data_IF_344132944278
#
_entry.id   IF_344132944278
#
_cell.length_a   1.000
_cell.length_b   1.000
_cell.length_c   1.000
_cell.angle_alpha   90.00
_cell.angle_beta   90.00
_cell.angle_gamma   90.00
#
_symmetry.space_group_name_H-M   'P 1'
#
loop_
_entity.id
_entity.type
_entity.pdbx_description
1 polymer ?
#
# COMPACT_ATOMS: atom_id res chain seq x y z
N UNK A 1 4.45 -0.34 -19.19
CA UNK A 1 4.32 -1.13 -18.57
C UNK A 1 3.34 -1.34 -17.25
N UNK A 2 3.07 -2.39 -16.89
CA UNK A 2 1.79 -2.38 -15.76
C UNK A 2 3.29 -2.21 -14.35
N UNK A 3 2.30 -1.56 -13.31
CA UNK A 3 3.10 -1.46 -12.11
C UNK A 3 2.56 -2.60 -11.13
N UNK A 4 3.56 -2.71 -10.22
CA UNK A 4 3.08 -3.78 -9.07
C UNK A 4 2.33 -3.06 -8.12
N UNK A 5 0.96 -3.93 -7.25
CA UNK A 5 0.25 -3.12 -6.09
C UNK A 5 1.29 -4.12 -4.75
N UNK A 6 1.94 -3.31 -3.98
CA UNK A 6 2.25 -3.91 -2.80
C UNK A 6 1.43 -3.72 -1.59
N UNK A 7 0.63 -4.91 -1.25
CA UNK A 7 -0.15 -4.75 0.02
C UNK A 7 0.47 -5.35 0.89
N UNK A 8 0.31 -4.74 1.87
CA UNK A 8 1.00 -4.97 3.50
C UNK A 8 -0.06 -4.75 4.53
N UNK A 9 -0.39 -6.32 5.16
CA UNK A 9 -1.81 -6.31 6.23
C UNK A 9 -1.16 -7.53 6.85
N UNK A 10 -0.98 -7.21 8.05
CA UNK A 10 -0.74 -8.67 8.89
C UNK A 10 -2.13 -9.53 9.43
N UNK A 11 -3.08 -9.01 8.64
CA UNK A 11 -4.75 -9.90 8.72
C UNK A 11 -4.61 -10.77 7.62
N UNK A 12 -4.63 -12.36 7.84
CA UNK A 12 -4.47 -12.97 6.23
C UNK A 12 -6.00 -12.61 5.68
N UNK A 13 -6.87 -12.34 6.30
CA UNK A 13 -8.22 -12.49 5.53
C UNK A 13 -8.59 -11.51 4.73
N UNK A 14 -8.38 -9.59 5.50
CA UNK A 14 -8.34 -8.76 5.09
C UNK A 14 -7.77 -8.69 3.99
N UNK A 15 -6.18 -9.37 4.05
CA UNK A 15 -5.54 -9.42 2.62
C UNK A 15 -5.79 -10.10 1.88
N UNK A 16 -6.47 -11.35 1.70
CA UNK A 16 -6.63 -12.14 0.64
C UNK A 16 -8.34 -11.05 0.13
N UNK A 17 -8.86 -10.92 0.89
CA UNK A 17 -10.28 -10.23 0.49
C UNK A 17 -9.33 -9.09 -0.43
N UNK A 18 -8.60 -8.01 -0.18
CA UNK A 18 -8.24 -7.37 -0.99
C UNK A 18 -7.19 -7.63 -2.04
N UNK A 19 -6.38 -8.66 -2.08
CA UNK A 19 -6.03 -8.91 -3.00
C UNK A 19 -6.66 -9.69 -4.24
N UNK A 20 -7.50 -10.22 -3.65
CA UNK A 20 -8.75 -11.00 -4.98
C UNK A 20 -9.12 -9.54 -5.60
N UNK A 21 -9.69 -8.96 -5.02
CA UNK A 21 -10.18 -7.73 -5.29
C UNK A 21 -9.75 -7.02 -6.33
N UNK A 22 -8.40 -6.65 -6.00
CA UNK A 22 -7.82 -5.92 -6.73
C UNK A 22 -7.32 -6.74 -8.09
N UNK A 23 -6.84 -7.81 -7.67
CA UNK A 23 -6.47 -8.98 -9.19
C UNK A 23 -7.52 -9.14 -9.91
N UNK A 24 -8.45 -9.24 -9.32
CA UNK A 24 -9.83 -9.38 -10.22
C UNK A 24 -10.21 -7.85 -11.44
N UNK A 25 -9.46 -6.73 -10.68
CA UNK A 25 -9.29 -5.49 -11.83
C UNK A 25 -8.24 -5.35 -12.70
N UNK A 26 -7.67 -6.32 -12.72
CA UNK A 26 -6.48 -6.54 -13.71
C UNK A 26 -5.43 -6.12 -13.18
N UNK A 27 -4.88 -5.80 -11.86
CA UNK A 27 -3.95 -5.40 -11.28
C UNK A 27 -3.44 -6.36 -10.73
N UNK A 28 -1.54 -6.09 -11.26
CA UNK A 28 -0.94 -7.00 -10.39
C UNK A 28 -0.62 -6.65 -9.24
N UNK A 29 -0.44 -7.98 -8.14
CA UNK A 29 -0.44 -7.70 -6.65
C UNK A 29 0.72 -8.61 -6.23
N UNK A 30 1.40 -8.07 -4.90
CA UNK A 30 2.41 -8.77 -4.05
C UNK A 30 1.79 -8.28 -2.88
N UNK A 31 1.78 -9.54 -1.87
CA UNK A 31 1.34 -9.83 -0.53
C UNK A 31 2.75 -9.40 0.51
N UNK A 32 2.18 -9.13 1.35
CA UNK A 32 2.87 -9.22 2.94
C UNK A 32 2.50 -9.52 4.01
N UNK A 33 2.71 -9.85 4.81
CA UNK A 33 2.13 -9.92 6.11
C UNK A 33 3.38 -9.56 7.52
N UNK A 34 4.57 -9.12 7.03
CA UNK A 34 5.11 -8.44 7.63
C UNK A 34 5.92 -6.96 7.36
N UNK A 35 5.96 -6.16 8.25
CA UNK A 35 6.72 -4.84 7.52
C UNK A 35 8.53 -5.71 7.21
N UNK A 36 9.21 -6.01 7.14
CA UNK A 36 10.15 -6.31 7.07
C UNK A 36 10.00 -7.67 5.35
N UNK A 37 9.09 -8.29 5.35
CA UNK A 37 8.25 -8.95 4.12
C UNK A 37 8.33 -7.59 3.00
N UNK A 38 7.77 -6.76 3.67
CA UNK A 38 6.78 -5.65 2.81
C UNK A 38 7.91 -4.91 2.48
N UNK A 39 9.21 -4.89 2.86
CA UNK A 39 10.15 -3.82 2.64
C UNK A 39 11.73 -4.39 1.70
N UNK A 40 11.60 -5.78 2.14
CA UNK A 40 12.32 -6.86 0.74
C UNK A 40 11.64 -6.07 -0.42
N UNK A 41 10.37 -6.55 -0.57
CA UNK A 41 9.94 -6.55 -1.19
C UNK A 41 9.85 -5.10 -2.33
N UNK A 42 9.78 -4.16 -1.75
CA UNK A 42 9.75 -3.39 -2.11
C UNK A 42 11.39 -2.82 -2.91
N UNK A 43 12.87 -3.19 -2.18
CA UNK A 43 13.99 -3.26 -2.55
C UNK A 43 14.23 -4.63 -3.29
N UNK A 44 13.92 -5.14 -3.83
CA UNK A 44 13.79 -6.18 -4.69
C UNK A 44 13.66 -6.44 -5.98
N UNK A 45 12.47 -5.61 -6.19
CA UNK A 45 11.89 -6.01 -7.60
C UNK A 45 12.91 -5.26 -8.46
N UNK A 46 12.98 -5.63 -9.60
CA UNK A 46 13.47 -4.57 -10.83
C UNK A 46 12.65 -3.55 -11.23
N UNK A 47 12.89 -2.77 -11.97
CA UNK A 47 12.41 -1.72 -12.91
C UNK A 47 11.01 -2.10 -13.42
N UNK A 48 11.31 -3.16 -13.96
CA UNK A 48 9.83 -3.90 -14.47
C UNK A 48 8.91 -4.04 -14.17
N UNK A 49 9.13 -4.69 -12.34
CA UNK A 49 8.41 -4.78 -11.80
C UNK A 49 8.09 -3.79 -10.55
N UNK A 50 8.39 -2.61 -10.69
CA UNK A 50 8.85 -1.59 -9.88
C UNK A 50 6.96 -1.85 -9.23
N UNK A 51 6.95 -1.38 -7.95
CA UNK A 51 5.96 -1.19 -6.80
C UNK A 51 5.45 0.07 -7.59
N UNK A 52 4.46 0.37 -8.29
CA UNK A 52 3.67 1.57 -8.44
C UNK A 52 2.90 1.97 -7.74
N UNK A 53 2.44 1.90 -6.42
CA UNK A 53 1.69 1.75 -5.30
C UNK A 53 1.62 0.84 -4.43
N UNK A 54 2.12 1.47 -2.90
CA UNK A 54 1.73 0.71 -1.36
C UNK A 54 0.26 0.49 -0.48
N UNK A 55 -0.20 -0.24 -0.38
CA UNK A 55 -1.73 -0.06 0.19
C UNK A 55 -1.24 -0.72 1.81
N UNK A 56 -1.50 -0.13 2.70
CA UNK A 56 -1.21 -0.77 4.10
C UNK A 56 -2.01 -0.67 5.02
N UNK A 57 -2.50 -1.23 6.21
CA UNK A 57 -3.19 -0.86 7.29
C UNK A 57 -2.51 -0.27 8.10
N UNK A 58 -2.69 0.32 9.02
CA UNK A 58 -2.22 1.38 10.15
C UNK A 58 -1.97 0.68 11.22
N UNK A 59 -3.09 -0.37 12.00
CA UNK A 59 -3.11 -1.01 12.99
C UNK A 59 -2.22 -2.38 12.50
N UNK A 60 -1.15 -2.64 13.20
CA UNK A 60 -0.52 -4.05 13.21
C UNK A 60 -0.31 -4.54 14.51
N UNK A 61 0.27 -5.61 15.14
CA UNK A 61 0.61 -6.03 16.23
C UNK A 61 2.38 -5.73 16.44
N UNK A 62 2.69 -5.63 15.73
CA UNK A 62 4.36 -5.42 16.48
C UNK A 62 4.71 -4.12 15.74
N UNK A 63 4.24 -2.94 14.86
CA UNK A 63 4.45 -1.99 14.66
C UNK A 63 2.95 -1.11 13.49
N UNK A 64 3.20 0.21 13.93
CA UNK A 64 2.22 0.58 12.95
C UNK A 64 2.30 1.18 11.91
N UNK A 65 1.09 1.34 10.83
CA UNK A 65 1.75 1.44 9.17
C UNK A 65 2.78 2.67 9.11
N UNK A 66 2.74 3.90 10.22
CA UNK A 66 3.41 4.80 9.92
C UNK A 66 4.66 4.47 10.35
N UNK A 67 5.23 3.57 11.13
CA UNK A 67 6.67 3.00 11.14
C UNK A 67 7.45 2.20 9.69
N UNK A 68 6.54 1.53 9.34
CA UNK A 68 6.45 0.96 8.06
C UNK A 68 6.68 2.02 7.13
N UNK A 69 5.60 2.99 6.80
CA UNK A 69 5.92 3.97 5.65
C UNK A 69 7.13 4.86 5.63
N UNK A 70 7.72 5.04 6.88
CA UNK A 70 8.85 5.89 7.53
C UNK A 70 10.21 5.11 6.69
N UNK A 71 10.04 4.16 6.85
CA UNK A 71 11.41 3.16 6.80
C UNK A 71 10.66 2.78 4.97
N UNK A 72 9.46 2.55 4.90
CA UNK A 72 9.58 2.60 2.91
C UNK A 72 9.67 3.90 1.95
N UNK A 73 10.03 5.31 2.71
CA UNK A 73 9.80 6.37 2.14
C UNK A 73 11.51 6.60 2.28
N UNK A 74 12.70 5.64 2.91
CA UNK A 74 13.85 5.95 2.71
C UNK A 74 14.17 5.05 1.43
N UNK A 75 13.24 4.05 1.40
CA UNK A 75 13.97 3.26 -0.34
C UNK A 75 13.70 3.44 -1.22
N UNK A 76 12.47 4.30 -1.22
CA UNK A 76 11.51 5.22 -2.62
C UNK A 76 10.82 6.00 -1.68
N UNK A 77 11.12 7.27 -1.79
CA UNK A 77 10.69 8.78 -1.35
C UNK A 77 9.57 9.20 -2.24
N UNK A 78 9.20 8.55 -3.27
CA UNK A 78 7.99 8.84 -4.34
C UNK A 78 6.77 7.99 -4.61
N UNK A 79 7.29 6.99 -3.90
CA UNK A 79 6.14 5.39 -4.40
C UNK A 79 4.66 6.27 -3.80
N UNK A 80 3.66 6.12 -4.33
CA UNK A 80 2.12 6.33 -3.84
C UNK A 80 1.92 5.36 -2.75
N UNK A 81 1.08 5.96 -1.52
CA UNK A 81 0.92 5.02 -0.54
C UNK A 81 -0.61 5.17 -0.14
N UNK A 82 -0.85 4.38 0.17
CA UNK A 82 -2.47 4.35 0.40
C UNK A 82 -2.47 3.96 1.83
N UNK A 83 -2.62 4.32 3.00
CA UNK A 83 -3.17 3.82 4.36
C UNK A 83 -4.78 4.13 4.57
N UNK A 84 -5.14 2.91 5.10
CA UNK A 84 -6.10 2.48 5.12
C UNK A 84 -6.64 2.25 6.60
N UNK A 85 -7.16 2.71 7.43
CA UNK A 85 -7.62 2.74 8.54
C UNK A 85 -8.93 3.13 9.55
N UNK A 86 -9.14 2.09 11.00
CA UNK A 86 -10.70 2.42 11.36
C UNK A 86 -10.30 3.47 12.08
N UNK A 87 -8.84 4.44 12.21
CA UNK A 87 -9.11 5.27 13.07
C UNK A 87 -8.72 6.60 12.81
N UNK A 88 -9.51 7.47 12.47
CA UNK A 88 -9.57 8.41 11.56
C UNK A 88 -8.40 9.71 12.61
N UNK A 89 -7.95 10.02 13.48
CA UNK A 89 -7.00 10.36 14.28
C UNK A 89 -5.75 9.58 13.96
N UNK A 90 -5.32 8.93 12.93
CA UNK A 90 -4.30 8.29 13.04
C UNK A 90 -3.41 8.58 11.98
N UNK A 91 -4.41 9.48 11.04
CA UNK A 91 -3.75 10.71 10.15
C UNK A 91 -2.67 11.71 10.27
N UNK A 92 -2.80 11.88 11.62
CA UNK A 92 -2.14 12.68 12.25
C UNK A 92 -0.63 12.20 12.11
N UNK A 93 -0.14 11.09 12.36
CA UNK A 93 0.77 9.96 12.18
C UNK A 93 1.84 9.90 11.26
N UNK A 94 1.48 10.58 10.29
CA UNK A 94 1.81 10.39 8.74
C UNK A 94 2.20 11.94 7.84
N UNK A 95 2.26 12.52 8.87
CA UNK A 95 2.46 14.31 8.54
C UNK A 95 3.86 14.28 8.04
N UNK A 96 3.82 14.90 6.67
CA UNK A 96 5.51 14.41 6.41
C UNK A 96 5.94 13.75 5.58
N UNK A 97 5.04 12.79 5.56
CA UNK A 97 5.18 11.14 4.83
C UNK A 97 4.64 11.45 3.39
N UNK A 98 3.99 12.20 3.19
CA UNK A 98 3.05 12.21 1.44
C UNK A 98 2.15 10.92 1.30
N UNK A 99 1.22 10.77 2.10
CA UNK A 99 0.10 9.23 1.93
C UNK A 99 -1.52 10.19 1.42
N UNK A 100 -1.29 9.36 1.09
CA UNK A 100 -3.61 9.22 0.71
C UNK A 100 -3.98 8.48 2.06
N UNK A 101 -4.71 8.86 3.12
CA UNK A 101 -5.52 8.52 4.13
C UNK A 101 -7.09 7.68 3.78
N UNK A 102 -7.05 7.13 4.30
CA UNK A 102 -8.72 6.81 3.71
C UNK A 102 -9.25 5.30 5.25
N UNK A 103 -10.24 6.24 6.09
CA UNK A 103 -11.26 5.68 7.15
C UNK A 103 -12.19 4.41 6.42
N UNK A 104 -11.63 3.20 7.23
CA UNK A 104 -12.65 2.32 7.06
C UNK A 104 -14.17 2.77 7.56
N UNK A 105 -15.12 2.22 6.35
CA UNK A 105 -14.59 1.01 5.71
C UNK A 105 -14.46 1.59 4.58
N UNK A 106 -13.22 0.94 3.48
CA UNK A 106 -13.00 1.42 2.27
C UNK A 106 -13.83 0.21 1.01
N UNK A 107 -14.64 0.66 0.33
CA UNK A 107 -15.70 -1.00 -0.69
C UNK A 107 -14.68 -0.82 -1.55
N UNK A 108 -14.64 -2.29 -1.93
CA UNK A 108 -13.83 -2.43 -3.45
C UNK A 108 -14.21 -1.75 -4.70
N UNK A 109 -15.59 -0.71 -4.80
CA UNK A 109 -15.13 -0.15 -5.80
C UNK A 109 -13.93 1.01 -5.45
N UNK A 110 -14.05 1.99 -4.25
CA UNK A 110 -13.61 2.41 -4.35
C UNK A 110 -11.88 2.27 -3.42
N UNK A 111 -11.74 1.14 -3.54
CA UNK A 111 -10.33 0.67 -3.38
C UNK A 111 -9.35 0.32 -4.39
N UNK A 112 -10.08 0.18 -5.67
CA UNK A 112 -10.11 -0.14 -6.90
C UNK A 112 -9.83 0.84 -7.36
N UNK A 113 -10.80 2.39 -7.29
CA UNK A 113 -10.11 3.27 -8.07
C UNK A 113 -9.02 4.35 -7.15
N UNK A 114 -9.30 3.98 -6.17
CA UNK A 114 -7.23 4.71 -5.74
C UNK A 114 -6.46 3.97 -5.96
N UNK A 115 -6.46 2.98 -6.31
CA UNK A 115 -5.34 2.04 -6.46
C UNK A 115 -4.69 2.64 -7.98
N UNK A 116 -5.97 2.34 -8.70
CA UNK A 116 -5.55 2.92 -10.20
C UNK A 116 -5.31 3.67 -10.27
N UNK A 117 -5.56 4.74 -9.79
CA UNK A 117 -5.56 6.41 -9.90
C UNK A 117 -4.06 6.68 -9.25
N UNK A 118 -3.57 5.92 -8.23
CA UNK A 118 -2.24 5.76 -7.85
C UNK A 118 -1.41 5.54 -8.83
N UNK A 119 -1.22 4.26 -9.46
CA UNK A 119 -0.40 3.38 -10.36
C UNK A 119 -0.72 4.46 -11.29
N UNK A 120 -1.38 4.84 -12.26
CA UNK A 120 -1.27 5.70 -13.45
C UNK A 120 -0.03 6.91 -12.76
N UNK A 121 -0.67 7.53 -11.91
CA UNK A 121 0.40 8.69 -11.77
C UNK A 121 1.18 8.27 -11.27
N UNK A 122 2.02 7.10 -11.09
CA UNK A 122 3.50 6.72 -10.81
C UNK A 122 4.08 6.51 -12.01
N UNK A 123 3.07 6.49 -13.32
CA UNK A 123 3.48 5.99 -14.72
C UNK A 123 4.18 7.01 -15.72
N UNK A 124 3.50 8.35 -14.63
CA UNK A 124 4.03 9.57 -15.41
C UNK A 124 5.31 9.99 -15.42
N UNK A 125 5.70 10.60 -15.96
CA UNK A 125 7.65 10.78 -16.35
C UNK A 125 7.76 11.62 -15.53
#
# INVERSE_FOLDING_TARGET
>A
MSKTVLLFDDNPVQLSTRQTVLSQAGLEVQVATSADSALALLRSLSDAQKIGVIVTDHIMPEATGSDFVRLAREVNPEVPVIVISGLAEAEQEYTGLNILFRQKPCPPPELIRLVQSAVTKSEKP
#
